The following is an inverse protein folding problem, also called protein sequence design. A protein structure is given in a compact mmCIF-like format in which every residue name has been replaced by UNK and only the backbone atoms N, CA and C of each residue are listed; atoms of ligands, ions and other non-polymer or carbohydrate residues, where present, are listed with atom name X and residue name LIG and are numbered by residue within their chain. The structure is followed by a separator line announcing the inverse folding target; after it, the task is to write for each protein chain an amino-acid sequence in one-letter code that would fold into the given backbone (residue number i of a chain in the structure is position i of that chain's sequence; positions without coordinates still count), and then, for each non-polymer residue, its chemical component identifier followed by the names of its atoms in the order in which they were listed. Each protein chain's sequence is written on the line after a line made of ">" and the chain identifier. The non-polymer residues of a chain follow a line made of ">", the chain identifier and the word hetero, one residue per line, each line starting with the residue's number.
data_IF_239940794192
#
_entry.id   IF_239940794192
#
_cell.length_a   1.000
_cell.length_b   1.000
_cell.length_c   1.000
_cell.angle_alpha   90.00
_cell.angle_beta   90.00
_cell.angle_gamma   90.00
#
_symmetry.space_group_name_H-M   'P 1'
#
loop_
_entity.id
_entity.type
_entity.pdbx_description
1 polymer ?
#
# COMPACT_ATOMS: atom_id res chain seq x y z
N UNK A 1 6.82 -9.77 6.56
CA UNK A 1 7.24 -9.38 5.13
C UNK A 1 8.77 -9.10 5.21
N UNK A 2 10.26 -10.18 4.84
CA UNK A 2 10.87 -9.90 4.11
C UNK A 2 11.39 -8.14 3.47
N UNK A 3 12.42 -7.45 3.81
CA UNK A 3 12.49 -5.90 3.04
C UNK A 3 12.65 -6.35 1.49
N UNK A 4 12.66 -7.90 1.25
CA UNK A 4 13.04 -8.15 -0.13
C UNK A 4 11.93 -8.48 -0.94
N UNK A 5 10.60 -8.76 -0.24
CA UNK A 5 8.83 -8.98 -0.30
C UNK A 5 8.35 -7.66 -1.29
N UNK A 6 8.78 -6.79 -0.31
CA UNK A 6 8.28 -5.50 -0.39
C UNK A 6 8.99 -4.98 -1.73
N UNK A 7 10.08 -5.00 -1.62
CA UNK A 7 11.15 -4.52 -2.45
C UNK A 7 10.34 -5.24 -4.09
N UNK A 8 9.98 -6.56 -4.26
CA UNK A 8 9.75 -7.32 -5.79
C UNK A 8 8.09 -6.77 -6.19
N UNK A 9 7.44 -6.39 -4.54
CA UNK A 9 5.88 -5.84 -5.02
C UNK A 9 6.36 -4.31 -5.32
N UNK A 10 6.86 -3.73 -4.70
CA UNK A 10 7.21 -2.34 -5.73
C UNK A 10 7.36 -2.17 -6.76
N UNK A 11 8.45 -2.92 -7.25
CA UNK A 11 8.81 -2.84 -8.49
C UNK A 11 7.27 -2.98 -9.51
N UNK A 12 6.43 -4.37 -8.77
CA UNK A 12 5.15 -4.69 -9.82
C UNK A 12 4.54 -3.22 -9.83
N UNK A 13 4.20 -2.64 -8.86
CA UNK A 13 3.80 -1.53 -8.03
C UNK A 13 3.97 -0.49 -8.96
N UNK A 14 4.93 -0.13 -9.08
CA UNK A 14 5.63 1.08 -10.16
C UNK A 14 5.38 1.06 -11.31
N UNK A 15 5.78 -0.14 -11.82
CA UNK A 15 4.94 -0.62 -13.46
C UNK A 15 3.54 -0.33 -13.65
N UNK A 16 2.82 -0.08 -12.77
CA UNK A 16 1.50 0.05 -12.70
C UNK A 16 0.94 1.11 -12.73
N UNK A 17 1.83 2.08 -12.26
CA UNK A 17 1.56 3.38 -11.61
C UNK A 17 1.42 4.34 -12.93
N UNK A 18 0.68 5.74 -13.06
CA UNK A 18 0.35 6.41 -13.80
C UNK A 18 1.56 7.70 -13.44
N UNK A 19 2.23 7.87 -14.96
CA UNK A 19 3.71 8.95 -14.63
C UNK A 19 3.44 9.74 -13.74
N UNK A 20 2.23 10.38 -13.27
CA UNK A 20 2.38 11.51 -11.65
C UNK A 20 1.75 11.14 -10.92
N UNK A 21 2.49 11.30 -9.55
CA UNK A 21 2.39 11.19 -8.40
C UNK A 21 4.17 11.60 -7.64
N UNK A 22 4.08 11.84 -6.41
CA UNK A 22 5.04 12.14 -5.56
C UNK A 22 5.84 11.02 -5.32
N UNK A 23 6.92 10.89 -5.25
CA UNK A 23 7.74 9.47 -5.08
C UNK A 23 7.35 8.97 -3.70
N UNK A 24 7.80 7.56 -3.80
CA UNK A 24 8.54 6.51 -2.80
C UNK A 24 8.59 6.47 -1.27
N UNK A 25 8.45 7.60 -0.52
CA UNK A 25 8.23 7.72 0.80
C UNK A 25 7.37 6.73 1.40
N UNK A 26 5.92 7.30 1.15
CA UNK A 26 4.40 6.89 1.41
C UNK A 26 4.32 5.14 0.81
N UNK A 27 5.35 4.41 -0.14
CA UNK A 27 4.70 3.62 -1.15
C UNK A 27 5.19 2.02 -0.45
N UNK A 28 6.09 2.16 0.31
CA UNK A 28 6.39 1.15 0.84
C UNK A 28 5.69 1.10 2.18
N UNK A 29 5.72 2.06 2.93
CA UNK A 29 4.30 2.32 4.33
C UNK A 29 2.93 1.93 3.77
N UNK A 30 2.62 2.40 2.56
CA UNK A 30 1.46 1.97 2.04
C UNK A 30 1.44 -0.02 1.91
N UNK A 31 2.31 -0.14 1.22
CA UNK A 31 2.86 -2.13 1.42
C UNK A 31 2.77 -2.54 2.67
N UNK A 32 3.63 -1.95 3.56
CA UNK A 32 3.87 -2.55 4.96
C UNK A 32 2.12 -2.83 5.67
N UNK A 33 1.36 -1.67 5.37
CA UNK A 33 0.14 -0.96 5.61
C UNK A 33 -0.96 -2.48 5.17
N UNK A 34 -0.81 -2.80 3.89
CA UNK A 34 -0.98 -4.09 3.51
C UNK A 34 -1.01 -5.08 4.02
N UNK A 35 0.45 -5.52 3.86
CA UNK A 35 0.58 -6.59 4.37
C UNK A 35 0.20 -6.99 6.03
N UNK A 36 0.62 -5.91 6.91
CA UNK A 36 -0.23 -6.14 8.28
C UNK A 36 -1.63 -6.06 8.14
N UNK A 37 -2.14 -5.44 6.72
CA UNK A 37 -3.64 -5.90 6.87
C UNK A 37 -4.30 -7.31 7.11
N UNK A 38 -3.67 -7.90 5.48
CA UNK A 38 -3.60 -9.34 5.13
C UNK A 38 -2.94 -10.43 6.21
N UNK A 39 -2.01 -9.97 7.10
CA UNK A 39 -1.86 -10.48 8.05
C UNK A 39 -2.41 -10.74 9.49
N UNK A 40 -2.75 -10.22 10.05
CA UNK A 40 -3.26 -9.27 10.75
C UNK A 40 -5.05 -9.98 10.75
N UNK A 41 -6.07 -9.52 9.71
CA UNK A 41 -7.14 -9.63 9.46
C UNK A 41 -8.02 -8.44 9.75
N UNK A 42 -7.11 -7.04 10.25
CA UNK A 42 -7.98 -6.31 11.10
C UNK A 42 -8.70 -5.32 10.32
N UNK A 43 -9.65 -4.99 10.72
CA UNK A 43 -10.43 -3.87 10.45
C UNK A 43 -9.28 -2.71 10.09
N UNK A 44 -9.80 -2.18 9.26
CA UNK A 44 -8.93 -0.78 8.11
C UNK A 44 -8.92 0.26 9.30
N UNK A 45 -9.93 0.63 10.05
CA UNK A 45 -9.92 1.32 11.19
C UNK A 45 -9.32 1.08 12.07
N UNK A 46 -8.32 -0.23 12.64
CA UNK A 46 -7.68 -0.53 13.42
C UNK A 46 -5.96 -0.46 13.12
N UNK A 47 -6.14 0.10 11.90
CA UNK A 47 -4.23 0.02 11.49
C UNK A 47 -3.81 1.14 12.01
N UNK A 48 -2.74 0.58 12.25
CA UNK A 48 -1.81 1.47 13.40
C UNK A 48 -1.04 2.32 12.84
N UNK A 49 -0.82 3.66 13.42
CA UNK A 49 -0.92 5.00 12.80
C UNK A 49 0.34 5.23 12.57
N UNK A 50 1.51 4.29 12.86
CA UNK A 50 2.79 4.72 11.75
C UNK A 50 2.85 4.05 10.80
N UNK A 51 1.54 3.56 9.96
CA UNK A 51 1.18 3.69 8.47
C UNK A 51 0.94 4.71 7.78
N UNK A 52 0.33 5.57 8.79
CA UNK A 52 0.16 7.09 8.55
C UNK A 52 -2.05 6.54 8.46
N UNK A 53 -2.64 7.55 8.26
CA UNK A 53 -4.02 8.01 8.26
C UNK A 53 -4.37 6.50 7.65
N UNK A 54 -5.49 5.57 8.09
CA UNK A 54 -5.88 4.50 7.55
C UNK A 54 -7.13 5.10 6.21
N UNK A 55 -7.73 5.86 5.92
CA UNK A 55 -8.30 6.78 5.40
C UNK A 55 -7.32 6.82 3.93
N UNK A 56 -6.20 7.69 4.15
CA UNK A 56 -5.24 7.68 2.92
C UNK A 56 -4.48 6.13 2.37
N UNK A 57 -4.97 5.64 3.21
CA UNK A 57 -4.51 4.03 2.71
C UNK A 57 -5.98 3.46 1.58
N UNK A 58 -7.07 3.43 2.31
CA UNK A 58 -8.18 3.07 1.59
C UNK A 58 -8.13 3.46 0.42
N UNK A 59 -8.02 4.74 0.81
CA UNK A 59 -8.57 5.89 -0.34
C UNK A 59 -7.82 5.61 -2.17
N UNK A 60 -6.56 5.27 -1.88
CA UNK A 60 -5.11 4.41 -1.81
C UNK A 60 -5.54 3.22 -2.95
N UNK A 61 -5.96 2.61 -1.88
CA UNK A 61 -6.61 0.91 -2.23
C UNK A 61 -7.77 1.24 -3.41
N UNK A 62 -8.84 1.72 -3.01
CA UNK A 62 -9.73 1.68 -4.01
C UNK A 62 -9.70 2.57 -5.11
N UNK A 63 -8.51 3.41 -5.24
CA UNK A 63 -7.99 3.54 -6.51
C UNK A 63 -7.48 2.90 -7.28
N UNK A 64 -6.93 1.88 -7.16
CA UNK A 64 -6.41 0.86 -7.58
C UNK A 64 -6.37 -0.10 -7.53
N UNK A 65 -7.84 -0.74 -7.15
CA UNK A 65 -8.91 -1.68 -7.70
C UNK A 65 -9.81 -0.91 -8.58
N UNK A 66 -10.36 0.25 -8.49
CA UNK A 66 -10.77 0.70 -9.82
C UNK A 66 -9.99 1.02 -11.03
N UNK A 67 -8.87 0.80 -10.45
CA UNK A 67 -8.02 0.88 -12.12
C UNK A 67 -7.16 -0.51 -12.52
N UNK A 68 -7.80 -1.53 -12.08
CA UNK A 68 -7.37 -3.13 -12.01
C UNK A 68 -6.48 -3.61 -12.04
N UNK A 69 -6.02 -2.63 -10.53
CA UNK A 69 -4.35 -3.28 -10.65
C UNK A 69 -4.75 -4.11 -9.58
N UNK A 70 -5.67 -4.28 -8.50
CA UNK A 70 -5.97 -5.11 -7.50
C UNK A 70 -7.19 -5.82 -7.64
#
# INVERSE_FOLDING_TARGET
>A
MGEEDCAHTLVVFQACRPRRGREGEDDRRFLEALHFFTVENVRWRALPERFGHWNSVWKRFDRLSKAGVF
#
